data_IF_417914673446
#
_entry.id   IF_417914673446
#
_cell.length_a   1.000
_cell.length_b   1.000
_cell.length_c   1.000
_cell.angle_alpha   90.00
_cell.angle_beta   90.00
_cell.angle_gamma   90.00
#
_symmetry.space_group_name_H-M   'P 1'
#
loop_
_entity.id
_entity.type
_entity.pdbx_description
1 polymer ?
#
# COMPACT_ATOMS: atom_id res chain seq x y z
N UNK A 1 21.57 -1.62 -12.38
CA UNK A 1 20.73 -0.27 -11.69
C UNK A 1 19.09 -0.45 -12.22
N UNK A 2 18.59 -0.36 -11.20
CA UNK A 2 17.12 -0.12 -11.13
C UNK A 2 16.68 0.98 -12.17
N UNK A 3 15.46 1.07 -12.80
CA UNK A 3 15.06 1.66 -13.62
C UNK A 3 14.46 2.28 -13.25
N UNK A 4 14.83 3.95 -13.09
CA UNK A 4 13.80 4.83 -12.83
C UNK A 4 12.35 4.57 -12.91
N UNK A 5 11.43 4.97 -11.84
CA UNK A 5 10.48 5.06 -12.09
C UNK A 5 9.65 6.06 -12.63
N UNK A 6 8.99 6.11 -14.16
CA UNK A 6 8.36 7.00 -15.15
C UNK A 6 6.96 7.36 -14.72
N UNK A 7 6.83 8.85 -14.69
CA UNK A 7 5.74 10.02 -13.96
C UNK A 7 5.41 10.47 -14.73
N UNK A 8 4.00 10.61 -15.47
CA UNK A 8 3.44 11.53 -16.30
C UNK A 8 2.70 12.57 -15.56
N UNK A 9 3.09 13.92 -15.50
CA UNK A 9 2.61 14.89 -14.65
C UNK A 9 2.30 15.78 -15.32
N UNK A 10 0.56 16.44 -15.00
CA UNK A 10 -0.48 17.15 -15.57
C UNK A 10 -0.51 17.77 -15.01
N UNK A 11 -0.14 19.27 -14.60
CA UNK A 11 -1.01 21.03 -13.99
C UNK A 11 -0.23 21.86 -15.14
N UNK A 12 -1.48 22.59 -15.07
CA UNK A 12 -1.63 24.06 -15.57
C UNK A 12 -1.00 25.38 -15.32
N UNK A 13 -1.06 25.42 -13.73
CA UNK A 13 0.12 26.24 -13.27
C UNK A 13 1.12 25.72 -13.57
N UNK A 14 2.21 26.63 -13.80
CA UNK A 14 3.64 26.55 -14.06
C UNK A 14 4.50 26.55 -12.45
N UNK A 15 4.19 27.12 -11.85
CA UNK A 15 4.99 27.59 -10.75
C UNK A 15 4.91 26.21 -9.62
N UNK A 16 3.59 25.42 -9.63
CA UNK A 16 2.94 24.42 -9.08
C UNK A 16 3.74 23.18 -9.86
N UNK A 17 3.64 23.31 -10.83
CA UNK A 17 4.04 22.46 -11.57
C UNK A 17 5.76 21.87 -11.61
N UNK A 18 6.33 22.99 -11.32
CA UNK A 18 7.91 23.22 -11.70
C UNK A 18 8.23 22.36 -9.90
N UNK A 19 7.70 23.14 -9.21
CA UNK A 19 8.04 22.22 -7.71
C UNK A 19 7.74 21.13 -7.48
N UNK A 20 6.49 20.50 -8.21
CA UNK A 20 6.59 19.19 -7.79
C UNK A 20 7.23 18.42 -8.80
N UNK A 21 7.89 18.89 -9.69
CA UNK A 21 8.35 18.00 -10.84
C UNK A 21 9.86 17.81 -10.15
N UNK A 22 10.66 18.87 -9.17
CA UNK A 22 11.90 18.74 -8.81
C UNK A 22 11.29 18.24 -8.00
N UNK A 23 10.62 18.65 -6.72
CA UNK A 23 10.51 17.36 -5.58
C UNK A 23 10.67 15.70 -6.15
N UNK A 24 9.37 15.34 -7.13
CA UNK A 24 9.96 13.88 -7.82
C UNK A 24 10.82 13.95 -7.88
N UNK A 25 11.70 14.71 -8.75
CA UNK A 25 13.36 14.25 -9.04
C UNK A 25 13.84 13.86 -8.53
N UNK A 26 14.20 14.72 -7.38
CA UNK A 26 14.67 14.67 -5.87
C UNK A 26 14.81 13.63 -5.21
N UNK A 27 13.38 12.69 -5.01
CA UNK A 27 12.91 10.90 -5.01
C UNK A 27 13.69 10.15 -6.08
N UNK A 28 14.10 10.23 -7.21
CA UNK A 28 14.68 9.94 -7.91
C UNK A 28 13.61 9.41 -9.04
N UNK A 29 12.59 10.26 -9.08
CA UNK A 29 11.08 9.47 -10.39
C UNK A 29 11.88 9.75 -11.50
N UNK A 30 11.69 9.52 -12.68
CA UNK A 30 11.63 10.47 -13.92
C UNK A 30 10.60 11.14 -14.23
N UNK A 31 10.22 12.49 -14.69
CA UNK A 31 9.17 13.06 -14.45
C UNK A 31 8.98 13.81 -15.61
N UNK A 32 7.90 13.28 -16.52
CA UNK A 32 7.28 14.11 -17.82
C UNK A 32 6.32 14.72 -17.34
N UNK A 33 6.52 16.15 -17.59
CA UNK A 33 5.54 17.27 -17.62
C UNK A 33 4.65 17.90 -18.60
N UNK A 34 3.75 18.19 -18.38
CA UNK A 34 2.82 18.53 -19.25
C UNK A 34 1.51 19.61 -18.54
N UNK A 35 1.84 21.22 -19.37
CA UNK A 35 0.74 22.02 -18.70
C UNK A 35 -0.98 21.83 -18.93
N UNK A 36 -1.40 20.64 -20.22
CA UNK A 36 -2.27 20.66 -20.98
C UNK A 36 -2.25 19.34 -20.70
N UNK A 37 -3.40 18.52 -21.27
CA UNK A 37 -4.02 17.15 -21.17
C UNK A 37 -4.08 16.80 -22.34
N UNK A 38 -4.03 17.80 -23.96
CA UNK A 38 -3.88 17.50 -25.06
C UNK A 38 -2.59 17.04 -25.28
N UNK A 39 -2.70 15.86 -26.15
CA UNK A 39 -1.23 14.89 -25.92
C UNK A 39 -0.72 13.88 -25.32
N UNK A 40 -2.07 13.79 -24.17
CA UNK A 40 -1.71 13.01 -22.98
C UNK A 40 -1.47 11.19 -23.51
N UNK A 41 -2.27 11.15 -24.48
CA UNK A 41 -2.37 9.92 -25.20
C UNK A 41 -0.92 9.38 -26.19
N UNK A 42 -0.39 10.48 -26.49
CA UNK A 42 0.73 10.62 -27.07
C UNK A 42 1.97 10.25 -26.58
N UNK A 43 1.87 10.63 -25.28
CA UNK A 43 2.67 10.60 -24.00
C UNK A 43 2.95 9.33 -23.43
N UNK A 44 1.64 8.81 -23.33
CA UNK A 44 1.52 7.12 -22.30
C UNK A 44 2.06 6.22 -23.57
N UNK A 45 1.78 6.58 -25.14
CA UNK A 45 2.73 5.34 -25.52
C UNK A 45 3.74 5.56 -26.21
N UNK A 46 4.68 7.53 -25.87
CA UNK A 46 6.02 7.12 -26.34
C UNK A 46 6.88 6.97 -25.16
N UNK A 47 6.34 7.40 -24.00
CA UNK A 47 7.38 7.31 -22.77
C UNK A 47 7.28 6.16 -21.73
N UNK A 48 6.21 5.46 -21.91
CA UNK A 48 5.93 4.09 -21.42
C UNK A 48 5.70 4.37 -19.66
N UNK A 49 4.89 5.64 -19.46
CA UNK A 49 5.34 5.68 -17.75
C UNK A 49 4.36 4.49 -16.77
N UNK A 50 4.60 4.65 -15.76
CA UNK A 50 4.51 3.75 -14.80
C UNK A 50 3.50 4.20 -13.94
N UNK A 51 3.19 5.79 -13.58
CA UNK A 51 1.97 5.96 -13.30
C UNK A 51 1.46 7.78 -13.55
N UNK A 52 0.18 8.17 -14.06
CA UNK A 52 -0.13 9.42 -14.06
C UNK A 52 -0.79 10.32 -12.55
N UNK A 53 -0.16 11.60 -13.12
CA UNK A 53 -0.38 12.49 -11.95
C UNK A 53 -1.31 13.32 -12.64
N UNK A 54 -2.17 13.43 -12.60
CA UNK A 54 -3.40 14.73 -13.28
C UNK A 54 -3.44 15.71 -12.49
N UNK A 55 -3.66 16.59 -12.53
CA UNK A 55 -5.22 17.66 -12.14
C UNK A 55 -6.27 17.23 -12.76
N UNK A 56 -7.07 17.58 -12.18
CA UNK A 56 -8.86 16.89 -12.83
C UNK A 56 -8.89 18.51 -13.40
N UNK A 57 -8.45 19.34 -13.50
CA UNK A 57 -9.25 20.68 -14.22
C UNK A 57 -7.56 21.14 -15.15
N UNK A 58 -7.38 21.25 -16.23
CA UNK A 58 -6.49 21.79 -16.82
C UNK A 58 -6.82 22.58 -17.78
N UNK A 59 -6.65 24.12 -17.24
CA UNK A 59 -7.49 25.17 -18.20
C UNK A 59 -9.08 24.82 -18.66
N UNK A 60 -9.42 24.16 -19.97
CA UNK A 60 -10.59 24.34 -20.05
C UNK A 60 -10.44 22.64 -20.26
N UNK A 61 -10.53 21.87 -19.60
CA UNK A 61 -10.00 20.48 -20.33
C UNK A 61 -10.01 19.88 -18.94
N UNK A 62 -11.04 18.57 -18.63
CA UNK A 62 -11.16 17.72 -17.76
C UNK A 62 -10.95 16.51 -17.48
N UNK A 63 -9.56 15.76 -16.91
CA UNK A 63 -9.25 14.98 -16.85
C UNK A 63 -10.23 13.15 -16.70
N UNK A 64 -11.50 13.92 -16.37
CA UNK A 64 -11.95 12.82 -16.19
C UNK A 64 -12.96 12.19 -17.70
N UNK A 65 -12.34 13.52 -18.93
CA UNK A 65 -12.64 13.46 -19.95
C UNK A 65 -11.66 12.15 -20.73
N UNK A 66 -10.69 11.77 -19.86
CA UNK A 66 -9.61 11.01 -21.05
C UNK A 66 -9.29 9.36 -20.60
N UNK A 67 -10.17 9.45 -19.22
CA UNK A 67 -10.16 8.41 -18.40
C UNK A 67 -10.77 7.23 -18.98
N UNK A 68 -11.94 7.30 -19.88
CA UNK A 68 -12.43 6.40 -20.80
C UNK A 68 -11.55 5.62 -21.88
N UNK A 69 -10.80 6.69 -22.65
CA UNK A 69 -9.68 6.15 -23.13
C UNK A 69 -8.42 5.43 -22.68
N UNK A 70 -7.89 6.18 -21.21
CA UNK A 70 -7.09 5.60 -20.65
C UNK A 70 -7.06 3.97 -20.12
N UNK A 71 -8.09 3.71 -19.52
CA UNK A 71 -8.55 2.42 -19.18
C UNK A 71 -8.95 1.27 -20.32
N UNK A 72 -9.46 2.38 -21.45
CA UNK A 72 -9.55 1.08 -22.28
C UNK A 72 -8.71 0.27 -22.92
N UNK A 73 -7.20 1.32 -22.94
CA UNK A 73 -5.67 1.20 -23.91
C UNK A 73 -4.77 -0.06 -22.69
N UNK A 74 -4.89 1.04 -21.62
CA UNK A 74 -3.87 0.96 -20.48
C UNK A 74 -4.76 0.62 -19.03
N UNK A 75 -5.59 -0.69 -19.31
CA UNK A 75 -6.43 -0.85 -17.95
C UNK A 75 -5.31 -1.04 -16.41
N UNK A 76 -4.78 -1.24 -16.78
CA UNK A 76 -3.56 -1.54 -15.43
C UNK A 76 -2.65 -0.08 -14.83
N UNK A 77 -2.36 1.08 -16.12
CA UNK A 77 -1.85 1.82 -15.76
C UNK A 77 -2.42 2.76 -14.56
N UNK A 78 -2.02 2.97 -13.34
CA UNK A 78 -2.06 3.78 -12.49
C UNK A 78 -2.36 5.25 -12.55
N UNK A 79 -4.01 5.51 -12.43
CA UNK A 79 -3.80 7.34 -12.57
C UNK A 79 -4.69 8.00 -10.85
N UNK A 80 -3.56 8.87 -10.31
CA UNK A 80 -4.02 9.49 -9.45
C UNK A 80 -4.52 10.90 -10.42
N UNK A 81 -5.18 11.52 -9.34
CA UNK A 81 -6.25 12.52 -9.65
C UNK A 81 -5.90 13.88 -8.39
N UNK A 82 -5.73 15.06 -9.01
CA UNK A 82 -5.40 16.15 -7.45
C UNK A 82 -6.35 17.15 -8.36
N UNK A 83 -6.88 17.40 -7.11
CA UNK A 83 -8.03 19.14 -7.38
C UNK A 83 -8.08 19.87 -5.83
N UNK A 84 -8.47 20.82 -6.36
CA UNK A 84 -8.93 21.92 -5.17
C UNK A 84 -10.08 21.98 -4.71
N UNK A 85 -10.80 21.14 -5.52
CA UNK A 85 -12.74 20.88 -4.83
C UNK A 85 -12.38 19.41 -3.71
N UNK A 86 -13.22 19.23 -2.97
CA UNK A 86 -13.33 18.56 -2.03
C UNK A 86 -15.02 18.09 -1.77
N UNK A 87 -15.80 18.32 -3.03
CA UNK A 87 -17.28 17.71 -2.76
C UNK A 87 -16.82 15.95 -3.20
N UNK A 88 -17.90 15.34 -1.98
CA UNK A 88 -18.18 14.34 -2.29
C UNK A 88 -18.63 13.50 -3.54
N UNK A 89 -19.48 14.17 -4.03
CA UNK A 89 -19.89 13.73 -5.68
C UNK A 89 -18.85 13.82 -6.51
N UNK A 90 -17.78 14.78 -6.58
CA UNK A 90 -16.67 14.58 -7.27
C UNK A 90 -15.87 14.06 -7.28
N UNK A 91 -15.16 13.09 -5.86
CA UNK A 91 -14.57 12.03 -5.70
C UNK A 91 -15.06 10.57 -6.25
N UNK A 92 -16.58 10.90 -6.14
CA UNK A 92 -17.43 9.51 -6.29
C UNK A 92 -17.77 9.70 -8.10
N UNK A 93 -17.32 10.35 -8.93
CA UNK A 93 -17.21 10.49 -10.16
C UNK A 93 -15.73 10.57 -10.41
N UNK A 94 -14.95 10.52 -10.05
CA UNK A 94 -13.22 10.36 -10.38
C UNK A 94 -13.35 8.81 -10.07
N UNK A 95 -13.46 8.44 -8.72
CA UNK A 95 -13.60 6.62 -9.22
C UNK A 95 -14.41 5.87 -10.15
N UNK A 96 -15.88 6.16 -10.52
CA UNK A 96 -16.51 5.82 -11.49
C UNK A 96 -16.13 5.63 -12.52
N UNK A 97 -15.12 7.00 -13.03
CA UNK A 97 -14.25 6.86 -14.33
C UNK A 97 -12.89 6.54 -14.16
N UNK A 98 -12.82 5.37 -12.98
CA UNK A 98 -11.39 4.81 -13.09
C UNK A 98 -10.33 5.43 -12.77
N UNK A 99 -10.51 6.34 -11.93
CA UNK A 99 -9.02 6.66 -10.95
C UNK A 99 -9.15 5.35 -10.00
N UNK A 100 -7.39 5.46 -10.10
CA UNK A 100 -6.65 4.75 -8.40
C UNK A 100 -6.95 5.30 -7.21
N UNK A 101 -6.08 6.65 -7.08
CA UNK A 101 -6.96 7.47 -5.84
C UNK A 101 -7.08 9.13 -6.31
N UNK A 102 -7.45 9.99 -5.34
CA UNK A 102 -8.15 10.90 -5.49
C UNK A 102 -7.13 11.82 -4.45
N UNK A 103 -6.90 12.68 -4.69
CA UNK A 103 -6.24 13.62 -3.62
C UNK A 103 -6.22 15.08 -3.82
N UNK A 104 -6.78 15.80 -2.53
CA UNK A 104 -6.87 17.20 -2.71
C UNK A 104 -5.50 17.78 -2.50
N UNK A 105 -5.56 19.17 -3.22
CA UNK A 105 -4.33 20.10 -3.15
C UNK A 105 -5.04 21.09 -2.25
N UNK A 106 -3.69 21.74 -1.28
CA UNK A 106 -2.43 21.60 -1.73
C UNK A 106 -2.22 20.20 -0.90
N UNK A 107 -1.38 19.51 -1.43
CA UNK A 107 -1.06 17.66 -1.39
C UNK A 107 0.34 17.99 -1.12
N UNK A 108 0.77 16.77 -0.16
CA UNK A 108 2.14 16.75 0.05
C UNK A 108 2.82 15.50 -0.24
N UNK A 109 4.21 16.10 -1.24
CA UNK A 109 5.06 15.38 -1.70
C UNK A 109 5.18 13.91 -1.15
N UNK A 110 5.44 13.83 -0.02
CA UNK A 110 5.54 12.83 1.09
C UNK A 110 4.47 11.43 0.73
N UNK A 111 2.79 12.63 0.76
CA UNK A 111 1.58 11.60 0.02
C UNK A 111 1.61 10.76 -1.59
N UNK A 112 2.13 11.57 -2.15
CA UNK A 112 2.06 11.24 -3.33
C UNK A 112 3.45 10.62 -3.96
N UNK A 113 4.44 10.56 -3.06
CA UNK A 113 5.66 9.62 -3.37
C UNK A 113 5.23 8.34 -2.85
N UNK A 114 4.28 8.07 -1.25
CA UNK A 114 3.82 7.02 -0.63
C UNK A 114 2.73 6.11 -1.82
N UNK A 115 2.16 7.16 -2.41
CA UNK A 115 1.19 6.53 -3.70
C UNK A 115 1.50 6.47 -4.70
N UNK A 116 3.13 6.49 -5.54
CA UNK A 116 3.33 6.20 -6.56
C UNK A 116 4.44 4.87 -5.94
N UNK A 117 4.90 4.63 -4.73
CA UNK A 117 5.32 3.36 -4.56
C UNK A 117 4.66 2.35 -4.15
N UNK A 118 2.90 2.83 -4.25
CA UNK A 118 1.75 1.85 -3.82
C UNK A 118 1.56 1.33 -4.80
N UNK A 119 1.67 1.92 -5.73
CA UNK A 119 0.67 1.76 -7.01
C UNK A 119 1.79 1.34 -8.17
N UNK A 120 3.03 1.59 -8.15
CA UNK A 120 3.80 1.68 -9.29
C UNK A 120 5.27 0.48 -8.73
N UNK A 121 5.27 0.32 -7.49
CA UNK A 121 6.07 -0.60 -7.81
C UNK A 121 5.09 -2.18 -7.47
N UNK A 122 5.51 -2.77 -9.22
CA UNK A 122 4.81 -3.96 -8.95
C UNK A 122 5.05 -4.54 -7.49
N UNK A 123 3.81 -4.89 -7.17
CA UNK A 123 4.03 -5.51 -6.06
C UNK A 123 5.35 -6.52 -6.01
N UNK A 124 6.33 -6.40 -6.03
CA UNK A 124 7.07 -6.81 -5.05
C UNK A 124 5.88 -6.82 -3.34
N UNK A 125 5.67 -7.68 -2.99
CA UNK A 125 4.57 -7.20 -1.97
C UNK A 125 5.05 -6.73 -0.93
N UNK A 126 4.92 -5.47 -1.00
CA UNK A 126 5.00 -4.32 -0.03
C UNK A 126 3.56 -4.83 0.90
N UNK A 127 4.22 -5.62 1.29
CA UNK A 127 3.56 -7.09 1.80
C UNK A 127 2.23 -6.59 2.21
N UNK A 128 1.81 -7.24 1.43
CA UNK A 128 0.30 -7.03 2.18
C UNK A 128 0.43 -8.61 2.88
N UNK A 129 1.53 -8.88 2.97
CA UNK A 129 2.11 -10.34 3.85
C UNK A 129 3.41 -9.33 4.37
N UNK A 130 3.39 -10.14 5.26
CA UNK A 130 4.77 -10.28 6.55
C UNK A 130 5.48 -11.75 6.24
N UNK A 131 6.80 -11.73 6.03
CA UNK A 131 7.76 -12.85 5.93
C UNK A 131 8.28 -13.11 7.32
N UNK A 132 8.47 -13.91 8.18
CA UNK A 132 9.33 -14.49 9.27
C UNK A 132 9.61 -16.21 8.57
N UNK A 133 10.82 -16.07 8.70
CA UNK A 133 11.41 -17.45 8.47
C UNK A 133 11.21 -17.54 7.14
N UNK A 134 10.55 -19.14 6.57
CA UNK A 134 9.82 -19.03 5.50
C UNK A 134 8.48 -19.15 5.47
N UNK A 135 7.71 -18.68 6.26
CA UNK A 135 6.76 -18.18 6.65
C UNK A 135 6.48 -17.03 5.51
N UNK A 136 5.13 -16.79 4.75
CA UNK A 136 4.79 -15.62 4.41
C UNK A 136 3.25 -15.46 4.49
N UNK A 137 3.28 -14.59 5.58
CA UNK A 137 0.95 -13.80 5.91
C UNK A 137 0.70 -12.97 5.01
N UNK A 138 -0.39 -13.10 3.88
CA UNK A 138 -1.17 -12.27 2.96
C UNK A 138 -1.44 -11.57 3.80
N UNK A 139 -1.86 -10.58 4.60
CA UNK A 139 -2.86 -9.25 5.17
C UNK A 139 -4.33 -9.18 4.54
N UNK A 140 -3.81 -9.23 3.39
CA UNK A 140 -5.38 -9.09 3.47
C UNK A 140 -6.52 -10.28 3.10
N UNK A 141 -5.67 -11.52 2.87
CA UNK A 141 -6.71 -12.48 2.65
C UNK A 141 -6.32 -13.89 4.10
N UNK A 142 -5.66 -12.86 4.82
CA UNK A 142 -4.82 -13.82 6.19
C UNK A 142 -4.81 -15.20 6.01
N UNK A 143 -4.33 -15.35 4.45
CA UNK A 143 -3.79 -16.89 4.55
C UNK A 143 -1.98 -16.77 5.01
N UNK A 144 -1.78 -18.10 5.31
CA UNK A 144 -0.34 -17.88 5.60
C UNK A 144 0.19 -19.00 4.78
N UNK A 145 1.88 -19.00 4.07
CA UNK A 145 2.45 -19.26 2.95
C UNK A 145 3.64 -19.90 3.79
N UNK A 146 3.65 -21.24 3.76
CA UNK A 146 5.30 -21.64 3.90
C UNK A 146 5.68 -21.85 2.31
N UNK A 147 7.32 -21.61 2.45
CA UNK A 147 8.32 -22.19 1.08
C UNK A 147 6.87 -21.36 0.06
N UNK A 148 6.27 -20.64 -0.19
CA UNK A 148 5.79 -20.49 -1.42
C UNK A 148 4.22 -20.89 -1.58
N UNK A 149 4.41 -21.88 -0.68
CA UNK A 149 2.91 -22.82 -0.78
C UNK A 149 2.31 -22.36 0.11
N UNK A 150 0.72 -22.39 -0.31
CA UNK A 150 -0.63 -21.99 0.89
C UNK A 150 -0.27 -23.16 2.20
N UNK A 151 0.03 -22.52 3.44
CA UNK A 151 0.03 -23.50 4.56
C UNK A 151 -1.71 -23.48 4.94
N UNK A 152 -2.33 -22.48 5.29
CA UNK A 152 -3.39 -22.34 6.39
C UNK A 152 -4.26 -20.87 6.00
N UNK A 153 -5.84 -20.72 5.83
CA UNK A 153 -6.13 -19.03 5.94
C UNK A 153 -6.23 -19.17 7.60
N UNK A 154 -5.80 -18.55 8.62
CA UNK A 154 -6.03 -17.93 9.48
C UNK A 154 -7.43 -17.34 10.37
N UNK A 155 -8.18 -17.81 11.43
CA UNK A 155 -9.04 -17.01 12.33
C UNK A 155 -8.03 -15.33 11.94
N UNK A 156 -9.55 -14.85 12.37
CA UNK A 156 -9.30 -12.91 12.12
C UNK A 156 -8.38 -12.91 14.08
N UNK A 157 -8.64 -13.82 14.90
CA UNK A 157 -7.73 -13.28 16.10
C UNK A 157 -6.52 -13.55 15.98
N UNK A 158 -6.17 -14.93 15.06
CA UNK A 158 -5.00 -15.47 14.96
C UNK A 158 -4.04 -14.82 14.04
N UNK A 159 -4.95 -14.10 12.95
CA UNK A 159 -4.13 -13.21 12.29
C UNK A 159 -3.80 -12.02 12.86
N UNK A 160 -3.99 -11.27 13.69
CA UNK A 160 -3.92 -10.32 14.60
C UNK A 160 -2.90 -10.72 15.61
N UNK A 161 -2.92 -11.74 16.65
CA UNK A 161 -2.03 -12.27 17.21
C UNK A 161 -0.42 -12.29 16.25
N UNK A 162 -0.56 -13.06 15.46
CA UNK A 162 0.58 -13.03 14.60
C UNK A 162 1.18 -12.09 13.99
N UNK A 163 -0.05 -11.01 13.39
CA UNK A 163 0.77 -9.72 12.90
C UNK A 163 1.41 -9.25 14.03
N UNK A 164 0.61 -8.78 15.58
CA UNK A 164 1.25 -8.04 16.64
C UNK A 164 2.18 -8.60 17.08
N UNK A 165 2.80 -10.17 16.72
CA UNK A 165 4.19 -10.61 17.18
C UNK A 165 5.16 -10.44 15.86
N UNK A 166 5.06 -10.20 14.82
CA UNK A 166 5.42 -10.04 13.86
C UNK A 166 6.03 -8.51 13.38
N UNK A 167 5.35 -7.46 14.16
CA UNK A 167 5.71 -5.90 14.35
C UNK A 167 6.99 -6.26 15.06
N UNK A 168 7.06 -6.64 16.23
CA UNK A 168 7.95 -6.61 17.32
C UNK A 168 9.05 -8.15 17.21
N UNK A 169 9.58 -8.50 15.98
CA UNK A 169 10.25 -9.70 15.70
C UNK A 169 11.64 -9.47 16.89
N UNK A 170 11.85 -10.60 17.42
CA UNK A 170 12.57 -10.83 18.82
C UNK A 170 12.31 -9.80 19.86
N UNK A 171 11.12 -9.26 19.86
CA UNK A 171 10.75 -8.96 21.45
C UNK A 171 9.55 -9.31 22.02
N UNK A 172 9.39 -9.06 23.35
CA UNK A 172 8.15 -9.40 23.77
C UNK A 172 7.11 -8.51 23.66
N UNK A 173 6.01 -9.12 23.28
CA UNK A 173 4.55 -7.77 23.25
C UNK A 173 3.92 -8.45 24.69
N UNK A 174 3.48 -6.97 25.37
CA UNK A 174 2.43 -7.59 26.68
C UNK A 174 1.16 -7.96 26.16
N UNK A 175 0.82 -8.87 27.20
CA UNK A 175 -0.45 -9.65 27.69
C UNK A 175 -1.66 -8.49 27.01
N UNK A 176 -1.28 -7.43 27.76
CA UNK A 176 -2.43 -6.14 27.78
C UNK A 176 -2.65 -5.89 26.47
N UNK A 177 -1.52 -5.63 25.48
CA UNK A 177 -1.95 -5.19 24.55
C UNK A 177 -2.65 -6.13 23.32
N UNK A 178 -2.52 -7.51 23.52
CA UNK A 178 -3.51 -8.69 22.91
C UNK A 178 -4.78 -8.26 23.80
N UNK A 179 -4.74 -8.22 24.58
CA UNK A 179 -6.52 -8.16 25.25
C UNK A 179 -6.82 -6.78 24.32
N UNK A 180 -6.20 -5.79 24.62
CA UNK A 180 -6.61 -3.92 23.92
C UNK A 180 -6.61 -4.68 22.42
N UNK A 181 -6.13 -4.77 21.71
CA UNK A 181 -6.22 -5.16 20.09
C UNK A 181 -7.12 -6.31 19.46
N UNK A 182 -7.03 -7.53 20.54
CA UNK A 182 -7.78 -8.49 19.51
C UNK A 182 -9.10 -8.67 20.65
N UNK A 183 -9.23 -8.47 21.86
CA UNK A 183 -10.13 -8.79 22.57
C UNK A 183 -10.96 -7.26 23.14
N UNK A 184 -11.20 -6.33 22.64
CA UNK A 184 -11.76 -4.83 23.17
C UNK A 184 -11.21 -4.44 24.93
N UNK A 185 -10.30 -5.56 25.14
CA UNK A 185 -9.72 -5.06 26.52
C UNK A 185 -10.30 -5.87 27.38
N UNK A 186 -10.91 -6.87 27.19
CA UNK A 186 -11.41 -8.18 27.85
C UNK A 186 -9.93 -9.41 28.12
N UNK A 187 -9.52 -9.53 29.59
CA UNK A 187 -8.63 -10.27 30.05
C UNK A 187 -9.18 -11.61 29.77
N UNK A 188 -8.94 -12.28 28.83
CA UNK A 188 -9.12 -13.64 28.50
C UNK A 188 -7.78 -14.55 27.95
N UNK A 189 -7.45 -14.81 29.29
CA UNK A 189 -6.03 -15.40 29.56
C UNK A 189 -6.02 -17.01 28.97
N UNK A 190 -6.76 -17.70 28.73
CA UNK A 190 -7.20 -18.98 28.44
C UNK A 190 -7.10 -18.96 26.88
N UNK A 191 -7.64 -17.83 26.49
CA UNK A 191 -7.84 -17.74 24.47
C UNK A 191 -6.96 -17.52 24.13
N UNK A 192 -5.99 -16.06 24.98
CA UNK A 192 -4.51 -16.12 24.30
C UNK A 192 -3.97 -17.05 24.11
N UNK A 193 -3.36 -17.74 25.29
CA UNK A 193 -2.91 -19.50 25.23
C UNK A 193 -3.30 -20.49 24.21
N UNK A 194 -4.42 -20.53 24.15
CA UNK A 194 -4.81 -21.44 23.00
C UNK A 194 -4.58 -21.04 21.56
N UNK A 195 -4.97 -19.58 21.42
CA UNK A 195 -4.16 -19.00 20.01
C UNK A 195 -2.31 -19.12 20.03
N UNK A 196 -1.89 -18.35 20.68
CA UNK A 196 -0.18 -19.04 20.72
C UNK A 196 0.00 -20.16 20.87
N UNK A 197 -0.99 -21.63 20.83
CA UNK A 197 -0.60 -22.52 21.13
C UNK A 197 -1.02 -23.20 19.80
N UNK A 198 -1.65 -22.65 18.89
CA UNK A 198 -2.40 -22.47 17.47
C UNK A 198 -1.35 -22.12 16.64
N UNK A 199 -0.94 -21.22 17.01
CA UNK A 199 0.50 -20.50 16.62
C UNK A 199 1.55 -21.43 16.21
N UNK A 200 2.14 -21.96 17.33
CA UNK A 200 3.27 -22.79 17.43
C UNK A 200 3.04 -24.08 16.59
N UNK A 201 1.72 -24.70 16.58
CA UNK A 201 1.82 -25.83 15.76
C UNK A 201 1.62 -25.06 14.30
N UNK A 202 1.12 -24.00 13.82
CA UNK A 202 1.56 -23.87 12.59
C UNK A 202 2.53 -23.12 12.07
N UNK A 203 3.56 -22.61 13.14
CA UNK A 203 5.02 -22.33 12.63
C UNK A 203 5.97 -23.16 12.74
N UNK A 204 5.85 -24.98 12.85
CA UNK A 204 6.17 -26.18 13.68
C UNK A 204 7.50 -26.85 12.49
N UNK A 205 6.85 -26.31 10.95
CA UNK A 205 7.71 -26.33 10.11
C UNK A 205 9.18 -25.66 9.72
N UNK A 206 9.01 -24.74 10.79
CA UNK A 206 9.89 -23.96 10.14
C UNK A 206 10.86 -23.97 11.87
N UNK A 207 11.94 -24.88 11.96
CA UNK A 207 12.61 -24.96 12.88
C UNK A 207 13.78 -23.69 13.56
N UNK A 208 13.96 -22.50 12.87
CA UNK A 208 14.28 -21.39 13.21
C UNK A 208 13.36 -20.52 13.95
N UNK A 209 12.14 -20.72 13.53
CA UNK A 209 11.46 -19.89 14.81
C UNK A 209 10.50 -20.94 15.93
N UNK A 210 10.80 -19.96 16.88
CA UNK A 210 9.99 -19.81 18.23
C UNK A 210 8.98 -19.00 18.73
N UNK A 211 8.17 -19.38 18.92
CA UNK A 211 6.95 -18.43 20.31
C UNK A 211 7.33 -18.61 21.64
N UNK A 212 8.14 -17.87 22.24
CA UNK A 212 8.27 -18.35 23.37
C UNK A 212 7.66 -17.38 24.36
N UNK A 213 7.57 -17.73 25.92
CA UNK A 213 6.75 -17.09 26.98
C UNK A 213 7.97 -16.21 27.82
N UNK A 214 7.97 -14.78 27.60
CA UNK A 214 8.77 -14.31 28.66
C UNK A 214 8.10 -14.14 30.02
N UNK A 215 8.64 -14.06 30.85
CA UNK A 215 7.95 -14.09 32.23
C UNK A 215 7.91 -12.77 32.78
N UNK A 216 6.75 -12.48 33.18
CA UNK A 216 6.07 -11.01 33.39
C UNK A 216 5.83 -10.33 32.51
N UNK A 217 6.05 -10.57 31.23
CA UNK A 217 5.58 -9.72 29.99
C UNK A 217 4.46 -9.90 29.05
N UNK A 218 4.96 -11.33 28.33
CA UNK A 218 4.07 -11.89 27.33
C UNK A 218 4.81 -12.68 26.26
N UNK A 219 4.11 -13.30 25.28
CA UNK A 219 4.92 -14.39 24.49
C UNK A 219 5.49 -13.19 23.41
N UNK A 220 6.84 -13.88 22.73
CA UNK A 220 7.76 -13.50 21.49
C UNK A 220 7.87 -14.36 20.99
N UNK A 221 8.18 -14.09 19.62
CA UNK A 221 8.16 -14.38 18.43
C UNK A 221 9.58 -14.90 18.24
N UNK A 222 10.80 -15.44 18.06
CA UNK A 222 12.44 -15.19 17.19
C UNK A 222 12.51 -16.25 16.26
N UNK A 223 13.59 -15.70 15.56
CA UNK A 223 13.68 -15.94 14.58
C UNK A 223 15.41 -16.21 13.97
#
# INVERSE_FOLDING_TARGET
MEDKLKVIFIEDDPNLGLIIVLALQSKGYEVYYANTLSGIQDMIEKDYPNILLLDLEVGNQNALDYLPFIRSKHPSLPVLIASSHNEGEEITRCYEAGANHYTKKPYDIQEIDFLIQRFCKKASPISNSISIGDYQLELSTHKLFYKQEQSKTLSPKDFKLFYLLSEQLNQPVSREKFFHEIWDGQEVHDSLNNSISRLRKLLEKDTTLSIDAVKGVGPQIRN
#
